data_IF_063946249344
#
_entry.id   IF_063946249344
#
_cell.length_a   1.000
_cell.length_b   1.000
_cell.length_c   1.000
_cell.angle_alpha   90.00
_cell.angle_beta   90.00
_cell.angle_gamma   90.00
#
_symmetry.space_group_name_H-M   'P 1'
#
loop_
_entity.id
_entity.type
_entity.pdbx_description
1 polymer ?
#
# COMPACT_ATOMS: atom_id res chain seq x y z
N UNK A 1 36.15 -14.44 -14.08
CA UNK A 1 35.37 -13.35 -13.93
C UNK A 1 34.19 -13.74 -12.69
N UNK A 2 34.23 -12.56 -11.28
CA UNK A 2 33.70 -12.73 -10.46
C UNK A 2 33.16 -11.07 -10.24
N UNK A 3 32.74 -10.80 -11.33
CA UNK A 3 31.76 -8.95 -11.23
C UNK A 3 30.16 -9.67 -10.95
N UNK A 4 30.08 -9.12 -9.29
CA UNK A 4 28.65 -9.33 -9.52
C UNK A 4 27.85 -8.40 -9.70
N UNK A 5 26.73 -8.85 -10.59
CA UNK A 5 25.41 -8.12 -11.38
C UNK A 5 24.85 -7.86 -10.22
N UNK A 6 24.04 -6.34 -10.28
CA UNK A 6 22.33 -6.65 -9.46
C UNK A 6 21.34 -6.96 -10.38
N UNK A 7 20.17 -7.62 -9.44
CA UNK A 7 19.06 -8.57 -9.58
C UNK A 7 18.40 -7.84 -10.44
N UNK A 8 17.34 -8.42 -11.50
CA UNK A 8 16.73 -7.33 -12.19
C UNK A 8 15.86 -6.70 -11.81
N UNK A 9 15.45 -6.94 -10.45
CA UNK A 9 14.27 -6.51 -9.53
C UNK A 9 14.23 -6.90 -7.77
N UNK A 10 14.41 -6.19 -6.87
CA UNK A 10 14.48 -6.64 -5.44
C UNK A 10 12.64 -6.72 -5.17
N UNK A 11 12.34 -7.88 -4.50
CA UNK A 11 11.10 -7.86 -4.02
C UNK A 11 11.30 -7.99 -2.31
N UNK A 12 10.45 -7.11 -1.93
CA UNK A 12 10.08 -6.93 -0.65
C UNK A 12 9.04 -7.80 -0.55
N UNK A 13 8.40 -8.65 1.26
CA UNK A 13 7.71 -9.01 1.53
C UNK A 13 7.89 -8.91 2.59
N UNK A 14 7.42 -8.15 3.57
CA UNK A 14 6.78 -8.26 4.85
C UNK A 14 6.15 -9.63 5.51
N UNK A 15 6.69 -9.78 6.91
CA UNK A 15 6.12 -10.83 7.26
C UNK A 15 4.67 -10.44 7.85
N UNK A 16 4.65 -8.90 8.18
CA UNK A 16 3.06 -8.62 8.69
C UNK A 16 1.71 -8.48 7.93
N UNK A 17 2.69 -9.03 6.33
CA UNK A 17 1.28 -9.23 6.06
C UNK A 17 0.64 -10.89 5.73
N UNK A 18 0.12 -11.54 6.45
CA UNK A 18 0.17 -13.00 6.22
C UNK A 18 -0.74 -13.38 5.31
N UNK A 19 -2.04 -12.72 4.98
CA UNK A 19 -2.88 -13.22 4.20
C UNK A 19 -2.86 -13.10 2.69
N UNK A 20 -1.45 -12.31 2.25
CA UNK A 20 -0.83 -12.35 0.87
C UNK A 20 -1.03 -13.70 0.00
N UNK A 21 -1.43 -13.74 -0.96
CA UNK A 21 -1.74 -14.63 -1.83
C UNK A 21 0.07 -14.33 -2.88
N UNK A 22 -0.13 -15.56 -3.76
CA UNK A 22 0.70 -15.26 -5.01
C UNK A 22 0.78 -14.52 -5.91
N UNK A 23 -0.48 -14.61 -6.58
CA UNK A 23 -1.01 -13.47 -6.90
C UNK A 23 -1.01 -12.09 -7.00
N UNK A 24 -0.71 -11.90 -5.84
CA UNK A 24 -0.31 -10.36 -5.37
C UNK A 24 1.08 -10.09 -6.22
N UNK A 25 1.60 -10.57 -5.23
CA UNK A 25 3.22 -10.78 -5.79
C UNK A 25 3.64 -10.87 -7.33
N UNK A 26 2.87 -11.63 -8.37
CA UNK A 26 2.77 -11.99 -9.24
C UNK A 26 2.32 -11.00 -10.49
N UNK A 27 1.40 -9.99 -9.61
CA UNK A 27 0.70 -8.96 -10.09
C UNK A 27 1.51 -7.55 -9.68
N UNK A 28 2.22 -7.54 -8.89
CA UNK A 28 3.44 -6.52 -9.03
C UNK A 28 4.70 -6.73 -9.82
N UNK A 29 5.15 -7.67 -9.90
CA UNK A 29 6.10 -7.96 -10.61
C UNK A 29 5.51 -7.90 -12.18
N UNK A 30 4.41 -8.34 -12.90
CA UNK A 30 3.58 -7.84 -14.01
C UNK A 30 3.58 -6.45 -14.34
N UNK A 31 3.24 -5.53 -13.30
CA UNK A 31 3.03 -4.14 -13.73
C UNK A 31 4.91 -3.57 -13.36
N UNK A 32 5.96 -4.20 -12.84
CA UNK A 32 7.09 -3.39 -12.41
C UNK A 32 8.20 -4.08 -13.87
N UNK A 33 7.35 -4.71 -14.77
CA UNK A 33 7.96 -5.72 -16.13
C UNK A 33 7.41 -4.49 -17.26
N UNK A 34 6.24 -3.68 -17.50
CA UNK A 34 5.89 -2.35 -17.93
C UNK A 34 6.95 -1.81 -18.39
N UNK A 35 7.97 -1.51 -17.16
CA UNK A 35 9.34 -1.03 -17.41
C UNK A 35 9.12 0.51 -17.34
N UNK A 36 7.68 0.98 -16.65
CA UNK A 36 7.26 2.37 -16.63
C UNK A 36 7.19 2.87 -14.72
N UNK A 37 7.96 2.24 -14.20
CA UNK A 37 8.21 2.12 -12.52
C UNK A 37 9.52 2.24 -11.94
N UNK A 38 10.35 2.62 -10.76
CA UNK A 38 11.31 2.48 -10.29
C UNK A 38 10.80 1.79 -8.82
N UNK A 39 9.47 1.50 -8.48
CA UNK A 39 8.85 1.42 -7.70
C UNK A 39 7.56 1.08 -7.89
N UNK A 40 7.33 -0.21 -7.45
CA UNK A 40 6.05 -1.11 -7.35
C UNK A 40 5.25 -1.22 -5.82
N UNK A 41 4.36 -0.38 -5.60
CA UNK A 41 3.66 -0.89 -4.38
C UNK A 41 2.38 -1.44 -3.72
N UNK A 42 1.55 -2.01 -3.19
CA UNK A 42 0.88 -2.77 -2.94
C UNK A 42 -0.27 -1.02 -2.40
N UNK A 43 -1.71 -1.50 -2.98
CA UNK A 43 -2.57 -0.08 -2.45
C UNK A 43 -3.83 -1.51 -1.73
N UNK A 44 -5.02 -0.50 -1.27
CA UNK A 44 -6.25 -0.91 -1.00
C UNK A 44 -7.07 0.45 -0.54
N UNK A 45 -8.46 0.25 -1.03
CA UNK A 45 -9.63 1.26 -0.60
C UNK A 45 -9.07 1.53 0.53
N UNK A 46 -9.18 2.95 0.57
CA UNK A 46 -8.89 3.85 1.61
C UNK A 46 -10.71 3.90 2.60
N UNK A 47 -10.28 3.43 3.84
CA UNK A 47 -11.16 3.26 4.67
C UNK A 47 -11.50 4.74 5.17
N UNK A 48 -10.80 5.37 5.37
CA UNK A 48 -11.06 6.97 5.49
C UNK A 48 -10.89 7.64 4.75
N UNK A 49 -10.80 9.30 4.70
CA UNK A 49 -10.30 10.06 3.16
C UNK A 49 -10.02 11.14 3.90
N UNK A 50 -9.26 11.97 3.65
CA UNK A 50 -8.17 13.36 3.99
C UNK A 50 -9.20 14.51 3.75
N UNK A 51 -9.83 14.88 2.21
CA UNK A 51 -10.75 15.44 1.79
C UNK A 51 -12.37 15.11 2.70
N UNK A 52 -12.55 14.51 3.37
CA UNK A 52 -14.22 13.88 3.81
C UNK A 52 -13.97 13.96 5.32
N UNK A 53 -13.03 12.84 6.12
CA UNK A 53 -13.03 12.47 7.59
C UNK A 53 -12.08 12.19 8.58
N UNK A 54 -10.90 12.96 7.99
CA UNK A 54 -9.50 12.81 8.60
C UNK A 54 -9.45 14.19 8.82
N UNK A 55 -9.31 14.56 10.01
CA UNK A 55 -8.91 16.02 10.78
C UNK A 55 -7.68 16.33 11.43
N UNK A 56 -7.44 17.35 11.37
CA UNK A 56 -5.66 17.59 12.43
C UNK A 56 -6.20 18.59 13.19
N UNK A 57 -5.48 19.11 13.93
CA UNK A 57 -5.56 20.54 15.05
C UNK A 57 -4.76 21.39 14.31
N UNK A 58 -5.43 22.58 14.34
CA UNK A 58 -4.88 23.89 14.23
C UNK A 58 -4.12 24.50 15.73
N UNK A 59 -3.62 25.87 14.94
CA UNK A 59 -2.71 26.21 16.00
C UNK A 59 -3.74 27.24 17.22
N UNK A 60 -4.69 27.63 16.43
CA UNK A 60 -5.69 27.94 17.96
C UNK A 60 -6.39 26.64 18.31
N UNK A 61 -6.34 25.20 18.79
CA UNK A 61 -7.09 24.14 19.37
C UNK A 61 -8.20 23.96 18.60
N UNK A 62 -8.59 24.59 17.47
CA UNK A 62 -9.96 23.69 16.56
C UNK A 62 -9.00 22.65 15.64
N UNK A 63 -10.44 22.06 15.57
CA UNK A 63 -10.05 20.89 14.06
C UNK A 63 -10.51 21.56 13.12
N UNK A 64 -9.77 20.93 11.89
CA UNK A 64 -10.36 21.00 10.55
C UNK A 64 -9.96 19.91 9.61
N UNK A 65 -10.40 19.36 8.65
CA UNK A 65 -10.17 18.46 7.26
C UNK A 65 -8.45 18.41 7.06
N UNK A 66 -7.64 17.49 6.97
CA UNK A 66 -6.76 17.20 6.73
C UNK A 66 -5.89 18.11 5.49
N UNK A 67 -6.91 17.90 3.91
CA UNK A 67 -7.35 18.56 3.10
C UNK A 67 -8.47 19.01 2.79
N UNK A 68 -8.32 20.10 3.51
CA UNK A 68 -9.93 21.33 2.94
C UNK A 68 -10.44 21.19 1.76
N UNK A 69 -11.62 21.20 1.22
CA UNK A 69 -12.30 21.40 -0.05
C UNK A 69 -11.66 22.61 -0.98
N UNK A 70 -11.46 22.95 -1.90
CA UNK A 70 -11.60 24.66 -2.51
C UNK A 70 -13.22 24.99 -2.77
N UNK A 71 -14.05 24.00 -2.48
CA UNK A 71 -15.64 24.30 -3.16
C UNK A 71 -16.11 23.44 -1.98
N UNK A 72 -17.34 23.75 -1.81
CA UNK A 72 -18.28 22.57 -0.97
C UNK A 72 -18.53 21.76 -1.42
N UNK A 73 -18.01 20.34 -0.64
CA UNK A 73 -17.66 19.12 -2.02
C UNK A 73 -19.13 18.45 -0.74
N UNK A 74 -20.27 18.40 -1.47
CA UNK A 74 -21.53 18.16 -0.98
C UNK A 74 -21.49 16.28 -0.48
N UNK A 75 -20.66 15.71 -1.47
CA UNK A 75 -20.56 14.26 -1.52
C UNK A 75 -18.95 13.57 -1.43
N UNK A 76 -19.44 12.13 -0.84
CA UNK A 76 -18.10 11.49 -0.93
C UNK A 76 -17.27 11.18 -2.25
N UNK A 77 -18.82 10.76 -2.99
CA UNK A 77 -18.11 10.26 -4.26
C UNK A 77 -17.52 11.07 -5.43
N UNK A 78 -17.36 12.38 -5.19
CA UNK A 78 -16.81 13.94 -5.71
C UNK A 78 -15.68 13.94 -5.21
N UNK A 79 -15.30 13.44 -4.26
CA UNK A 79 -13.39 13.40 -4.10
C UNK A 79 -12.32 12.85 -5.08
N UNK A 80 -11.34 13.00 -5.09
CA UNK A 80 -10.46 12.35 -5.46
C UNK A 80 -10.53 10.80 -4.87
N UNK A 81 -10.06 9.51 -5.54
CA UNK A 81 -9.81 8.65 -5.11
C UNK A 81 -8.29 8.43 -3.97
N UNK A 82 -8.43 7.74 -3.02
CA UNK A 82 -7.40 7.56 -2.42
C UNK A 82 -7.31 6.24 -2.06
N UNK A 83 -6.54 5.75 -1.36
CA UNK A 83 -5.71 4.50 -1.78
C UNK A 83 -5.26 4.58 -0.24
N UNK A 84 -5.08 3.08 0.86
CA UNK A 84 -4.03 3.11 1.60
C UNK A 84 -2.77 2.26 1.14
N UNK A 85 -2.15 2.60 1.23
CA UNK A 85 -0.92 2.11 0.98
C UNK A 85 -0.24 0.76 1.97
N UNK A 86 -0.24 -0.46 1.30
CA UNK A 86 -0.42 -1.48 2.02
C UNK A 86 0.97 -2.28 2.38
N UNK A 87 1.28 -3.29 3.28
CA UNK A 87 2.67 -4.29 3.21
C UNK A 87 2.86 -5.27 2.60
N UNK A 88 1.79 -5.66 1.76
CA UNK A 88 1.51 -6.63 0.88
C UNK A 88 2.90 -7.05 0.30
N UNK A 89 3.34 -6.30 -0.89
CA UNK A 89 4.55 -6.10 -1.86
C UNK A 89 5.20 -4.97 -2.16
N UNK A 90 6.10 -5.22 -2.46
CA UNK A 90 7.56 -3.80 -2.71
C UNK A 90 7.91 -5.06 -3.92
N UNK A 91 8.02 -3.99 -5.08
CA UNK A 91 8.60 -4.51 -6.32
C UNK A 91 9.70 -3.26 -6.69
N UNK A 92 11.29 -3.39 -7.04
CA UNK A 92 11.40 -1.84 -6.99
C UNK A 92 13.09 -2.47 -8.08
N UNK A 93 13.80 -1.34 -8.56
CA UNK A 93 14.90 -1.41 -9.23
C UNK A 93 15.96 -1.37 -8.31
N UNK A 94 16.57 -2.23 -8.18
CA UNK A 94 17.73 -2.09 -7.31
C UNK A 94 18.47 -0.65 -7.08
N UNK A 95 18.81 -0.61 -8.48
CA UNK A 95 19.47 0.77 -8.46
C UNK A 95 18.71 2.21 -7.83
N UNK A 96 17.52 2.22 -7.96
CA UNK A 96 16.37 3.12 -7.33
C UNK A 96 16.79 3.28 -5.73
N UNK A 97 16.34 1.27 -5.18
CA UNK A 97 17.06 1.36 -4.15
C UNK A 97 18.15 1.74 -3.38
N UNK A 98 19.19 1.53 -3.81
CA UNK A 98 20.96 1.82 -3.79
C UNK A 98 21.26 3.58 -3.83
N UNK A 99 20.44 4.07 -4.95
CA UNK A 99 20.56 5.59 -5.00
C UNK A 99 19.82 6.58 -4.34
N UNK A 100 18.50 6.47 -4.02
CA UNK A 100 17.21 7.18 -3.49
C UNK A 100 16.89 6.72 -1.60
N UNK A 101 16.83 7.77 -1.19
CA UNK A 101 16.18 7.60 0.13
C UNK A 101 14.81 7.25 0.49
N UNK A 102 13.90 7.48 -0.46
CA UNK A 102 12.49 7.58 -0.20
C UNK A 102 11.70 6.69 -1.03
N UNK A 103 10.36 6.11 -0.72
CA UNK A 103 10.15 5.21 -1.92
C UNK A 103 9.33 5.96 -2.67
N UNK A 104 9.15 7.37 -2.33
CA UNK A 104 8.04 8.39 -3.26
C UNK A 104 9.38 9.04 -4.04
N UNK A 105 11.10 9.12 -4.03
CA UNK A 105 11.61 9.95 -4.59
C UNK A 105 11.76 9.64 -6.46
N UNK A 106 10.42 8.87 -7.03
CA UNK A 106 10.64 8.27 -8.14
C UNK A 106 9.71 8.16 -8.66
N UNK A 107 9.40 7.34 -10.18
CA UNK A 107 8.25 7.03 -10.56
C UNK A 107 7.16 5.53 -9.76
N UNK A 108 6.22 5.91 -9.01
CA UNK A 108 5.79 4.80 -8.28
C UNK A 108 4.39 4.40 -8.87
N UNK A 109 4.13 3.20 -9.12
CA UNK A 109 3.04 1.82 -9.71
C UNK A 109 2.35 1.07 -8.26
N UNK A 110 1.00 1.40 -8.56
CA UNK A 110 0.43 1.12 -7.32
C UNK A 110 -0.57 -0.74 -8.22
N UNK A 111 -0.39 -1.41 -6.91
CA UNK A 111 -1.03 -2.78 -7.51
C UNK A 111 -1.83 -2.76 -6.50
N UNK A 112 -3.61 -3.35 -6.46
CA UNK A 112 -4.49 -2.81 -5.83
C UNK A 112 -4.64 -4.44 -5.17
N UNK A 113 -4.80 -4.06 -3.84
CA UNK A 113 -5.00 -5.79 -3.30
C UNK A 113 -6.48 -5.70 -2.58
N UNK A 114 -7.67 -6.45 -2.31
CA UNK A 114 -8.61 -6.23 -1.17
C UNK A 114 -8.31 -6.05 0.09
N UNK A 115 -9.43 -5.58 0.97
CA UNK A 115 -9.13 -5.36 2.19
C UNK A 115 -8.94 -6.48 2.82
N UNK A 116 -9.43 -7.53 2.80
CA UNK A 116 -9.31 -8.47 3.44
C UNK A 116 -8.08 -9.34 3.61
N UNK A 117 -7.22 -8.97 2.07
CA UNK A 117 -5.84 -9.66 2.31
C UNK A 117 -5.33 -8.56 2.58
N UNK A 118 -5.22 -7.29 2.70
CA UNK A 118 -4.65 -6.23 3.15
C UNK A 118 -3.91 -5.92 4.48
N UNK A 119 -4.31 -6.56 5.47
CA UNK A 119 -4.29 -6.95 6.96
C UNK A 119 -2.55 -6.62 7.20
N UNK A 120 -1.98 -5.45 7.71
CA UNK A 120 -0.67 -5.58 8.41
C UNK A 120 -0.74 -5.37 10.26
N UNK A 121 0.03 -6.28 10.58
CA UNK A 121 -0.08 -6.70 11.71
C UNK A 121 1.11 -5.94 12.45
N UNK A 122 0.07 -4.82 12.94
CA UNK A 122 0.82 -4.07 14.18
C UNK A 122 0.61 -4.06 15.71
N UNK A 123 -0.77 -4.49 16.03
CA UNK A 123 -1.64 -4.85 17.00
C UNK A 123 -1.85 -6.61 17.28
N UNK A 124 -1.87 -7.21 18.88
CA UNK A 124 -2.49 -8.19 18.63
C UNK A 124 -3.68 -8.38 18.63
N UNK A 125 -4.35 -7.54 18.33
CA UNK A 125 -6.48 -7.32 17.26
C UNK A 125 -6.13 -7.78 16.04
N UNK A 126 -4.42 -7.05 15.04
CA UNK A 126 -4.86 -7.50 13.95
C UNK A 126 -4.51 -8.35 13.40
N UNK A 127 -3.21 -9.25 14.54
CA UNK A 127 -3.12 -10.58 14.54
C UNK A 127 -4.46 -11.82 14.75
N UNK A 128 -5.10 -11.07 15.85
CA UNK A 128 -6.32 -11.95 15.97
C UNK A 128 -7.17 -11.93 14.80
N UNK A 129 -7.17 -10.98 13.88
CA UNK A 129 -8.34 -10.21 13.21
C UNK A 129 -7.78 -11.73 12.13
N UNK A 130 -6.83 -11.68 11.76
CA UNK A 130 -5.68 -12.50 10.33
C UNK A 130 -5.73 -13.56 10.51
N UNK A 131 -5.69 -14.00 11.94
CA UNK A 131 -5.94 -15.87 12.19
C UNK A 131 -7.46 -16.26 11.79
N UNK A 132 -8.33 -15.33 12.39
CA UNK A 132 -10.02 -15.76 11.98
C UNK A 132 -9.98 -15.49 10.48
N UNK A 133 -9.70 -14.43 9.75
CA UNK A 133 -10.00 -14.90 8.06
C UNK A 133 -9.04 -15.75 7.99
N UNK A 134 -7.83 -15.94 7.97
CA UNK A 134 -7.62 -17.50 7.88
C UNK A 134 -7.95 -18.44 7.92
N UNK A 135 -9.02 -18.69 8.99
CA UNK A 135 -9.72 -19.82 9.41
C UNK A 135 -10.77 -20.31 8.87
N UNK A 136 -11.71 -18.71 8.23
CA UNK A 136 -12.94 -18.98 7.55
C UNK A 136 -12.54 -19.41 6.03
N UNK A 137 -11.46 -18.88 5.61
CA UNK A 137 -10.97 -19.35 4.35
C UNK A 137 -10.58 -20.93 3.95
N UNK A 138 -10.42 -21.46 5.09
CA UNK A 138 -10.14 -23.37 5.51
C UNK A 138 -11.03 -23.67 5.07
N UNK A 139 -12.04 -23.01 5.99
CA UNK A 139 -13.37 -23.85 5.88
C UNK A 139 -14.44 -24.01 4.89
N UNK A 140 -13.94 -22.93 3.67
CA UNK A 140 -15.03 -22.65 2.30
C UNK A 140 -13.64 -23.99 1.49
N UNK A 141 -13.41 -24.25 2.03
CA UNK A 141 -11.89 -25.37 0.49
C UNK A 141 -11.94 -26.49 1.07
#
# INVERSE_FOLDING_TARGET
DTAGGLPEAMVSLPATAPLRVTQDIENCLDEFQKGEADMVITVSDAHRSPYFNMVKTNSDGSVGLVIPPQSSIARRQDVPAVYDMTTVAYVADPTFVMTRNAVFEGRVRAVHVPVERAIDIDTLLDFQIAECLLNFGNKQA
#
